data_IF_311826083959
#
_entry.id   IF_311826083959
#
_cell.length_a   1.000
_cell.length_b   1.000
_cell.length_c   1.000
_cell.angle_alpha   90.00
_cell.angle_beta   90.00
_cell.angle_gamma   90.00
#
_symmetry.space_group_name_H-M   'P 1'
#
loop_
_entity.id
_entity.type
_entity.pdbx_description
1 polymer ?
#
# COMPACT_ATOMS: atom_id res chain seq x y z
N UNK A 1 19.63 -53.24 33.57
CA UNK A 1 18.95 -53.07 32.12
C UNK A 1 17.79 -52.12 32.40
N UNK A 2 18.27 -50.80 32.34
CA UNK A 2 16.81 -49.61 32.87
C UNK A 2 16.13 -49.74 31.48
N UNK A 3 14.98 -50.40 31.31
CA UNK A 3 13.98 -49.87 30.25
C UNK A 3 13.07 -49.10 30.33
N UNK A 4 13.81 -47.93 29.15
CA UNK A 4 13.68 -46.30 29.48
C UNK A 4 12.18 -46.91 28.14
N UNK A 5 10.81 -46.78 29.02
CA UNK A 5 9.54 -46.51 28.74
C UNK A 5 9.51 -45.45 27.85
N UNK A 6 9.48 -45.41 27.01
CA UNK A 6 9.80 -44.12 25.57
C UNK A 6 8.57 -43.74 25.33
N UNK A 7 8.07 -43.18 26.44
CA UNK A 7 6.79 -42.37 26.41
C UNK A 7 6.71 -41.29 24.95
N UNK A 8 6.12 -41.47 23.85
CA UNK A 8 5.59 -41.05 23.17
C UNK A 8 4.73 -40.10 23.57
N UNK A 9 5.30 -38.43 22.83
CA UNK A 9 4.64 -37.61 23.15
C UNK A 9 3.22 -37.79 22.44
N UNK A 10 2.10 -37.73 23.37
CA UNK A 10 0.63 -37.79 22.45
C UNK A 10 -0.08 -36.24 22.18
N UNK A 11 -0.73 -35.92 21.14
CA UNK A 11 -1.41 -34.74 20.92
C UNK A 11 -2.41 -33.97 22.19
N UNK A 12 -1.95 -32.75 22.31
CA UNK A 12 -2.78 -32.83 23.32
C UNK A 12 -4.42 -32.02 23.27
N UNK A 13 -4.51 -32.43 21.78
CA UNK A 13 -6.21 -32.12 21.18
C UNK A 13 -6.51 -33.89 21.41
N UNK A 14 -5.85 -34.45 20.37
CA UNK A 14 -6.24 -36.14 20.51
C UNK A 14 -4.70 -37.02 21.27
N UNK A 15 -5.43 -37.48 22.53
CA UNK A 15 -4.47 -37.95 23.39
C UNK A 15 -4.08 -39.34 22.60
N UNK A 16 -5.23 -39.93 21.68
CA UNK A 16 -4.60 -41.24 21.54
C UNK A 16 -3.61 -41.56 20.07
N UNK A 17 -3.49 -40.08 19.34
CA UNK A 17 -2.18 -39.85 18.64
C UNK A 17 -1.13 -39.70 18.51
N UNK A 18 0.23 -39.92 18.31
CA UNK A 18 1.66 -39.35 18.58
C UNK A 18 1.13 -38.21 17.82
N UNK A 19 1.97 -37.35 18.60
CA UNK A 19 2.76 -36.13 18.38
C UNK A 19 3.87 -35.64 17.28
N UNK A 20 3.47 -35.32 16.25
CA UNK A 20 4.88 -34.76 15.13
C UNK A 20 5.52 -33.77 15.29
N UNK A 21 4.59 -32.49 15.77
CA UNK A 21 5.59 -31.46 16.40
C UNK A 21 4.71 -30.65 17.24
N UNK A 22 5.71 -29.34 17.69
CA UNK A 22 5.19 -28.46 19.34
C UNK A 22 4.83 -27.07 18.60
N UNK A 23 4.04 -26.65 19.20
CA UNK A 23 3.41 -25.73 18.53
C UNK A 23 4.65 -24.58 19.61
N UNK A 24 5.17 -23.14 18.53
CA UNK A 24 6.23 -22.31 18.99
C UNK A 24 5.27 -21.59 19.64
N UNK A 25 4.32 -21.28 20.30
CA UNK A 25 3.73 -20.06 21.17
C UNK A 25 3.55 -21.00 22.24
N UNK A 26 2.32 -21.98 22.76
CA UNK A 26 1.93 -22.67 23.90
C UNK A 26 2.86 -23.71 24.31
N UNK A 27 3.55 -24.25 23.13
CA UNK A 27 4.83 -25.68 24.14
C UNK A 27 3.67 -27.12 23.28
N UNK A 28 2.53 -26.54 23.25
CA UNK A 28 1.73 -28.10 23.45
C UNK A 28 2.10 -28.67 22.28
N UNK A 29 1.86 -30.20 22.35
CA UNK A 29 2.66 -31.27 21.45
C UNK A 29 1.42 -31.27 20.44
N UNK A 30 1.33 -32.03 19.21
CA UNK A 30 0.14 -31.62 18.31
C UNK A 30 0.66 -32.72 16.96
N UNK A 31 -0.15 -33.30 16.57
CA UNK A 31 -0.64 -34.40 15.78
C UNK A 31 -0.72 -33.37 14.22
N UNK A 32 -0.16 -34.13 13.02
CA UNK A 32 -0.14 -33.43 11.30
C UNK A 32 -1.46 -32.50 11.23
N UNK A 33 -2.78 -33.02 11.82
CA UNK A 33 -4.10 -32.59 11.55
C UNK A 33 -4.54 -31.55 12.40
N UNK A 34 -3.52 -31.36 13.90
CA UNK A 34 -3.83 -30.17 14.32
C UNK A 34 -2.67 -29.12 14.66
N UNK A 35 -1.33 -29.30 13.25
CA UNK A 35 -0.87 -28.45 12.81
C UNK A 35 -1.20 -27.23 11.86
N UNK A 36 -1.19 -26.10 11.92
CA UNK A 36 -1.40 -25.12 11.06
C UNK A 36 0.21 -23.71 11.08
N UNK A 37 0.14 -23.78 9.84
CA UNK A 37 1.53 -23.27 9.01
C UNK A 37 1.51 -21.67 9.38
N UNK A 38 1.46 -20.81 9.92
CA UNK A 38 1.51 -19.32 9.83
C UNK A 38 2.61 -18.64 9.63
N UNK A 39 3.03 -18.12 8.51
CA UNK A 39 4.27 -17.43 8.21
C UNK A 39 5.34 -18.14 8.32
N UNK A 40 5.36 -19.27 7.74
CA UNK A 40 6.32 -20.30 8.01
C UNK A 40 6.87 -21.02 9.66
N UNK A 41 5.77 -20.41 10.63
CA UNK A 41 5.99 -21.16 11.94
C UNK A 41 5.39 -22.32 12.20
N UNK A 42 5.21 -23.19 13.01
CA UNK A 42 4.06 -24.04 13.05
C UNK A 42 3.45 -23.94 14.50
N UNK A 43 1.87 -23.54 14.38
CA UNK A 43 1.12 -23.50 15.52
C UNK A 43 0.19 -24.47 16.11
N UNK A 44 -0.37 -24.77 17.05
CA UNK A 44 -1.55 -25.53 16.76
C UNK A 44 -2.87 -24.88 16.98
N UNK A 45 -4.29 -25.31 15.87
CA UNK A 45 -5.16 -24.60 15.46
C UNK A 45 -5.40 -23.36 16.28
N UNK A 46 -5.85 -23.31 17.71
CA UNK A 46 -6.18 -22.34 18.64
C UNK A 46 -5.14 -21.29 18.74
N UNK A 47 -3.96 -21.41 18.46
CA UNK A 47 -2.98 -20.70 18.59
C UNK A 47 -2.49 -19.64 16.99
N UNK A 48 -2.77 -20.40 16.14
CA UNK A 48 -2.76 -19.92 14.86
C UNK A 48 -4.16 -18.36 14.45
N UNK A 49 -5.08 -19.17 15.16
CA UNK A 49 -6.47 -18.03 15.03
C UNK A 49 -6.21 -16.67 16.16
N UNK A 50 -5.05 -16.47 16.34
CA UNK A 50 -4.66 -15.28 17.25
C UNK A 50 -4.32 -14.47 16.76
N UNK A 51 -4.61 -12.97 17.02
CA UNK A 51 -4.43 -12.14 16.20
C UNK A 51 -2.81 -11.51 16.57
N UNK A 52 -2.49 -11.50 17.38
CA UNK A 52 -0.74 -11.26 17.51
C UNK A 52 0.28 -12.38 16.52
N UNK A 53 -0.43 -13.13 16.29
CA UNK A 53 -0.08 -14.44 15.68
C UNK A 53 -0.18 -14.46 14.22
N UNK A 54 -1.43 -14.59 13.37
CA UNK A 54 -1.97 -14.02 12.90
C UNK A 54 -2.24 -12.90 12.41
N UNK A 55 -1.47 -12.11 12.53
CA UNK A 55 -1.64 -10.51 12.20
C UNK A 55 -1.86 -9.78 11.06
N UNK A 56 -1.32 -10.60 9.60
CA UNK A 56 -1.64 -10.80 8.59
C UNK A 56 -3.22 -10.85 8.32
N UNK A 57 -4.05 -11.59 8.75
CA UNK A 57 -5.11 -12.02 8.10
C UNK A 57 -5.84 -11.46 9.42
N UNK A 58 -5.57 -10.67 9.95
CA UNK A 58 -6.18 -9.46 11.15
C UNK A 58 -6.10 -8.49 10.02
N UNK A 59 -5.27 -8.25 9.77
CA UNK A 59 -5.13 -7.22 8.56
C UNK A 59 -5.62 -7.44 7.56
N UNK A 60 -5.89 -8.01 6.82
CA UNK A 60 -6.81 -8.38 5.57
C UNK A 60 -7.98 -8.25 5.97
N UNK A 61 -9.05 -9.06 7.04
CA UNK A 61 -9.72 -8.55 7.62
C UNK A 61 -10.50 -7.36 7.90
N UNK A 62 -9.55 -6.02 8.69
CA UNK A 62 -9.65 -4.74 8.38
C UNK A 62 -9.98 -3.98 7.61
N UNK A 63 -9.70 -4.30 6.14
CA UNK A 63 -9.55 -3.93 4.95
C UNK A 63 -10.36 -4.67 4.12
N UNK A 64 -11.13 -6.06 4.40
CA UNK A 64 -11.68 -6.79 3.44
C UNK A 64 -13.26 -5.79 2.99
N UNK A 65 -13.59 -5.58 1.74
CA UNK A 65 -14.83 -4.71 1.75
C UNK A 65 -14.40 -3.23 1.58
N UNK A 66 -13.77 -3.01 2.43
CA UNK A 66 -13.69 -1.47 2.55
C UNK A 66 -13.29 -0.60 1.61
N UNK A 67 -13.75 0.39 1.51
CA UNK A 67 -13.54 1.28 0.38
C UNK A 67 -12.03 2.19 0.75
N UNK A 68 -11.19 2.07 -0.59
CA UNK A 68 -9.50 2.63 -0.33
C UNK A 68 -9.99 4.17 -0.70
N UNK A 69 -8.41 4.62 -0.90
CA UNK A 69 -8.06 5.68 -1.59
C UNK A 69 -8.23 5.64 -2.51
N UNK A 70 -8.09 4.61 -3.86
CA UNK A 70 -8.45 4.59 -5.32
C UNK A 70 -9.97 4.51 -5.39
N UNK A 71 -10.90 3.97 -4.62
CA UNK A 71 -12.33 4.15 -5.05
C UNK A 71 -12.38 5.41 -4.63
N UNK A 72 -12.24 6.07 -3.33
CA UNK A 72 -12.08 7.78 -3.70
C UNK A 72 -12.14 8.16 -4.76
N UNK A 73 -10.71 8.41 -5.45
CA UNK A 73 -10.09 8.84 -6.35
C UNK A 73 -10.88 8.42 -7.62
N UNK A 74 -11.70 7.10 -7.59
CA UNK A 74 -12.58 7.36 -8.99
C UNK A 74 -13.93 7.48 -8.64
N UNK A 75 -14.50 7.30 -7.63
CA UNK A 75 -15.55 8.81 -7.18
C UNK A 75 -15.38 9.70 -7.57
N UNK A 76 -14.35 10.60 -7.18
CA UNK A 76 -14.24 11.91 -7.47
C UNK A 76 -14.31 12.12 -8.58
N UNK A 77 -13.42 11.38 -9.59
CA UNK A 77 -13.38 11.48 -11.16
C UNK A 77 -14.77 10.98 -11.82
N UNK A 78 -15.46 10.53 -11.12
CA UNK A 78 -16.79 10.22 -11.87
C UNK A 78 -18.06 11.53 -11.46
N UNK A 79 -17.80 12.05 -10.51
CA UNK A 79 -18.35 13.63 -10.68
C UNK A 79 -18.23 14.73 -11.58
N UNK A 80 -16.55 14.29 -11.74
CA UNK A 80 -15.86 15.27 -12.56
C UNK A 80 -16.39 14.94 -14.19
N UNK A 81 -16.84 13.53 -14.10
CA UNK A 81 -17.36 13.19 -15.83
C UNK A 81 -18.79 13.56 -15.88
N UNK A 82 -19.67 13.12 -14.93
CA UNK A 82 -20.87 13.79 -14.43
C UNK A 82 -21.03 15.40 -14.95
N UNK A 83 -20.10 16.50 -14.37
CA UNK A 83 -20.07 17.48 -14.57
C UNK A 83 -20.04 17.78 -16.29
N UNK A 84 -18.88 17.16 -16.71
CA UNK A 84 -18.68 17.08 -18.53
C UNK A 84 -19.86 16.06 -19.11
N UNK A 85 -21.24 15.63 -18.62
CA UNK A 85 -21.84 14.87 -19.14
C UNK A 85 -22.85 16.38 -19.34
N UNK A 86 -22.82 17.11 -18.36
CA UNK A 86 -23.83 18.27 -18.05
C UNK A 86 -23.47 19.59 -19.48
N UNK A 87 -22.06 19.69 -19.57
CA UNK A 87 -21.36 20.65 -20.10
C UNK A 87 -21.69 20.00 -21.90
N UNK A 88 -21.58 18.56 -22.19
CA UNK A 88 -21.60 18.26 -23.28
C UNK A 88 -23.10 18.31 -23.70
N UNK A 89 -24.19 17.96 -23.18
CA UNK A 89 -25.18 18.18 -23.39
C UNK A 89 -25.61 19.45 -23.69
N UNK A 90 -25.18 20.34 -23.01
CA UNK A 90 -25.83 22.11 -22.98
C UNK A 90 -25.40 22.46 -24.32
N UNK A 91 -23.87 21.74 -25.29
CA UNK A 91 -23.38 22.00 -26.17
C UNK A 91 -23.87 21.09 -27.40
N UNK A 92 -25.10 20.36 -27.16
CA UNK A 92 -25.38 19.52 -28.32
C UNK A 92 -24.51 18.21 -28.75
N UNK A 93 -23.31 17.99 -27.84
CA UNK A 93 -22.53 16.98 -28.53
C UNK A 93 -23.06 15.69 -28.04
N UNK A 94 -23.50 15.10 -28.16
CA UNK A 94 -24.39 13.70 -27.49
C UNK A 94 -23.64 12.74 -28.04
N UNK A 95 -22.83 12.43 -28.62
CA UNK A 95 -21.78 11.41 -28.76
C UNK A 95 -21.01 11.08 -27.55
N UNK A 96 -19.95 12.50 -27.32
CA UNK A 96 -19.63 12.69 -26.43
C UNK A 96 -20.20 12.52 -24.57
N UNK A 97 -21.21 13.26 -24.48
CA UNK A 97 -22.27 12.74 -23.16
C UNK A 97 -22.38 11.39 -23.08
N UNK A 98 -22.76 10.43 -24.24
CA UNK A 98 -22.97 9.18 -24.00
C UNK A 98 -21.40 8.53 -23.55
N UNK A 99 -20.64 9.22 -24.03
CA UNK A 99 -19.61 8.17 -23.79
C UNK A 99 -18.79 8.64 -22.14
N UNK A 100 -18.86 9.85 -21.80
CA UNK A 100 -18.96 10.44 -20.32
C UNK A 100 -19.91 9.47 -19.29
N UNK A 101 -21.05 9.87 -20.30
CA UNK A 101 -22.22 9.08 -19.46
C UNK A 101 -21.81 7.34 -18.91
N UNK A 102 -21.55 6.96 -20.20
CA UNK A 102 -21.29 5.27 -20.09
C UNK A 102 -19.45 5.02 -19.09
N UNK A 103 -18.75 6.27 -19.03
CA UNK A 103 -17.42 6.44 -18.22
C UNK A 103 -18.00 6.47 -16.74
N UNK A 104 -18.75 7.28 -16.68
CA UNK A 104 -19.58 7.60 -15.21
C UNK A 104 -20.04 6.38 -14.41
N UNK A 105 -20.57 5.50 -15.44
CA UNK A 105 -21.66 4.79 -14.83
C UNK A 105 -20.40 3.67 -14.63
N UNK A 106 -19.98 3.29 -14.99
CA UNK A 106 -18.43 2.43 -14.67
C UNK A 106 -17.29 2.72 -13.53
N UNK A 107 -17.21 4.18 -13.12
CA UNK A 107 -16.98 4.66 -11.83
C UNK A 107 -17.36 4.34 -10.87
N UNK A 108 -19.52 5.21 -10.91
CA UNK A 108 -20.04 4.59 -10.22
C UNK A 108 -20.38 3.21 -9.36
N UNK A 109 -20.00 2.54 -10.45
CA UNK A 109 -20.17 0.58 -10.15
C UNK A 109 -18.89 0.44 -9.46
N UNK A 110 -17.44 1.01 -9.79
CA UNK A 110 -16.77 0.65 -9.05
C UNK A 110 -16.74 1.29 -7.58
N UNK A 111 -16.78 2.32 -7.55
CA UNK A 111 -16.89 2.92 -5.95
C UNK A 111 -17.91 2.20 -4.86
N UNK A 112 -19.08 1.69 -5.53
CA UNK A 112 -20.09 0.69 -4.58
C UNK A 112 -19.29 -0.68 -4.78
N UNK A 113 -18.60 -1.11 -5.33
CA UNK A 113 -17.34 -1.94 -5.19
C UNK A 113 -18.45 -3.37 -6.12
N UNK A 114 -18.59 -3.05 -7.21
CA UNK A 114 -19.27 -4.00 -8.09
C UNK A 114 -18.23 -4.90 -8.98
N UNK A 115 -18.25 -6.28 -8.92
CA UNK A 115 -17.12 -7.15 -9.37
C UNK A 115 -17.14 -7.06 -10.59
N UNK A 116 -17.61 -6.27 -11.80
CA UNK A 116 -17.58 -6.20 -13.01
C UNK A 116 -16.77 -5.08 -13.04
N UNK A 117 -17.01 -3.78 -12.29
CA UNK A 117 -16.94 -2.66 -12.87
C UNK A 117 -15.05 -2.67 -12.05
N UNK A 118 -14.83 -3.31 -11.67
CA UNK A 118 -13.10 -3.38 -11.74
C UNK A 118 -12.32 -3.98 -13.21
N UNK A 119 -13.14 -4.84 -13.83
CA UNK A 119 -12.44 -5.13 -15.00
C UNK A 119 -12.57 -3.93 -16.14
N UNK A 120 -13.94 -3.52 -15.89
CA UNK A 120 -14.68 -2.44 -16.80
C UNK A 120 -13.80 -0.87 -16.71
N UNK A 121 -13.27 -0.94 -15.57
CA UNK A 121 -12.53 0.61 -15.37
C UNK A 121 -10.96 0.38 -16.53
N UNK A 122 -10.79 -0.93 -16.12
CA UNK A 122 -9.55 -1.17 -17.16
C UNK A 122 -9.50 -0.49 -18.55
N UNK A 123 -10.90 -1.11 -19.12
CA UNK A 123 -11.25 -0.97 -20.67
C UNK A 123 -11.79 0.33 -21.17
N UNK A 124 -12.60 0.92 -19.98
CA UNK A 124 -13.30 2.61 -19.71
C UNK A 124 -12.00 3.25 -20.74
N UNK A 125 -11.13 3.66 -20.37
CA UNK A 125 -9.99 4.49 -21.20
C UNK A 125 -9.36 4.58 -22.43
N UNK A 126 -9.29 2.66 -22.68
CA UNK A 126 -9.26 2.65 -24.00
C UNK A 126 -10.52 2.98 -24.70
N UNK A 127 -12.08 2.76 -25.10
CA UNK A 127 -13.16 2.90 -25.21
C UNK A 127 -13.23 4.57 -25.37
N UNK A 128 -12.64 5.01 -24.60
CA UNK A 128 -13.22 6.75 -24.32
C UNK A 128 -12.36 7.38 -25.49
N UNK A 129 -11.01 6.77 -25.29
CA UNK A 129 -9.74 7.35 -26.47
C UNK A 129 -10.21 7.00 -27.50
N UNK A 130 -9.79 5.79 -28.16
CA UNK A 130 -10.92 5.22 -29.47
C UNK A 130 -12.14 6.06 -30.11
N UNK A 131 -13.03 6.35 -28.86
CA UNK A 131 -14.32 7.09 -29.54
C UNK A 131 -13.45 8.64 -29.41
N UNK A 132 -12.95 9.03 -28.83
CA UNK A 132 -12.32 10.26 -28.88
C UNK A 132 -11.82 10.79 -29.80
N UNK A 133 -10.60 10.03 -30.25
CA UNK A 133 -9.91 10.06 -31.43
C UNK A 133 -10.74 10.21 -32.80
N UNK A 134 -11.81 9.20 -32.91
CA UNK A 134 -12.49 9.82 -33.80
C UNK A 134 -12.93 11.02 -33.94
N UNK A 135 -13.85 11.67 -32.62
CA UNK A 135 -14.35 13.03 -32.57
C UNK A 135 -13.77 14.10 -32.76
N UNK A 136 -12.27 13.99 -32.10
CA UNK A 136 -11.44 15.14 -31.76
C UNK A 136 -10.14 14.97 -32.10
N UNK A 137 -9.74 14.27 -33.03
CA UNK A 137 -8.15 13.44 -33.60
C UNK A 137 -7.34 12.71 -32.71
N UNK A 138 -6.49 12.49 -33.09
CA UNK A 138 -5.11 11.49 -32.59
C UNK A 138 -4.97 12.03 -31.18
N UNK A 139 -5.01 13.38 -30.89
CA UNK A 139 -3.97 13.63 -29.61
C UNK A 139 -5.14 13.15 -28.60
N UNK A 140 -6.56 12.92 -28.46
CA UNK A 140 -7.30 12.00 -27.48
C UNK A 140 -6.69 10.43 -27.07
N UNK A 141 -5.53 9.80 -28.30
CA UNK A 141 -5.42 8.55 -27.46
C UNK A 141 -4.34 9.00 -26.55
N UNK A 142 -3.58 9.46 -26.35
CA UNK A 142 -2.68 9.79 -25.35
C UNK A 142 -3.15 10.11 -23.91
N UNK A 143 -4.44 10.96 -24.23
CA UNK A 143 -5.33 11.25 -22.80
C UNK A 143 -5.55 9.54 -22.43
N UNK A 144 -6.55 9.15 -23.17
CA UNK A 144 -6.73 7.62 -23.06
C UNK A 144 -6.15 6.50 -22.38
N UNK A 145 -4.51 6.60 -22.97
CA UNK A 145 -3.40 5.95 -22.72
C UNK A 145 -3.16 6.40 -21.38
N UNK A 146 -2.93 7.75 -20.71
CA UNK A 146 -2.68 7.78 -19.51
C UNK A 146 -3.45 7.33 -18.45
N UNK A 147 -5.19 8.01 -19.09
CA UNK A 147 -5.80 6.61 -17.91
C UNK A 147 -5.97 5.84 -17.88
N UNK A 148 -5.64 4.97 -19.18
CA UNK A 148 -5.29 3.24 -19.23
C UNK A 148 -4.43 3.05 -18.08
N UNK A 149 -3.17 3.62 -18.16
CA UNK A 149 -1.71 3.51 -16.88
C UNK A 149 -2.72 3.55 -15.87
N UNK A 150 -3.30 4.27 -15.32
CA UNK A 150 -4.14 5.04 -14.22
C UNK A 150 -4.58 4.02 -13.82
N UNK A 151 -5.44 3.11 -14.96
CA UNK A 151 -6.69 2.23 -14.45
C UNK A 151 -6.29 0.75 -14.01
N UNK A 152 -5.13 0.64 -14.75
CA UNK A 152 -3.96 -0.58 -14.88
C UNK A 152 -3.43 -0.47 -13.70
N UNK A 153 -2.90 0.35 -13.01
CA UNK A 153 -2.51 0.57 -11.76
C UNK A 153 -3.37 0.29 -10.26
N UNK A 154 -4.75 0.82 -10.46
CA UNK A 154 -5.34 1.03 -9.51
C UNK A 154 -6.32 -0.85 -9.66
N UNK A 155 -6.18 -1.38 -10.92
CA UNK A 155 -6.91 -3.07 -11.05
C UNK A 155 -5.57 -3.58 -10.45
N UNK A 156 -4.63 -3.57 -10.81
CA UNK A 156 -3.01 -4.29 -9.97
C UNK A 156 -2.69 -4.23 -8.40
N UNK A 157 -3.11 -3.24 -7.95
CA UNK A 157 -3.11 -2.71 -6.87
C UNK A 157 -3.63 -3.54 -5.60
N UNK A 158 -2.84 -4.40 -4.32
CA UNK A 158 -3.22 -5.04 -3.32
C UNK A 158 -4.41 -4.37 -2.95
N UNK A 159 -4.42 -3.42 -2.20
CA UNK A 159 -5.63 -2.72 -1.41
C UNK A 159 -6.78 -2.46 -2.22
N UNK A 160 -7.02 -2.53 -3.83
CA UNK A 160 -8.27 -2.33 -4.22
C UNK A 160 -8.48 -3.47 -4.82
N UNK A 161 -7.66 -4.97 -4.76
CA UNK A 161 -8.13 -6.18 -4.61
C UNK A 161 -8.88 -6.53 -3.25
N UNK A 162 -8.25 -6.28 -2.69
CA UNK A 162 -9.70 -6.54 -0.59
C UNK A 162 -10.31 -5.66 -0.61
N UNK A 163 -10.48 -4.37 -1.35
CA UNK A 163 -11.73 -3.79 -1.71
C UNK A 163 -12.68 -4.65 -2.73
N UNK A 164 -12.72 -5.00 -3.25
CA UNK A 164 -13.01 -6.26 -3.72
C UNK A 164 -13.42 -7.58 -3.88
N UNK A 165 -13.24 -7.86 -2.46
CA UNK A 165 -12.63 -9.16 -1.60
C UNK A 165 -12.28 -10.25 -2.48
N UNK A 166 -11.43 -10.12 -3.49
CA UNK A 166 -10.36 -11.02 -4.43
C UNK A 166 -9.16 -11.09 -3.07
N UNK A 167 -9.13 -12.61 -3.34
CA UNK A 167 -7.76 -12.89 -2.56
C UNK A 167 -6.22 -12.70 -2.90
N UNK A 168 -5.46 -12.50 -2.07
CA UNK A 168 -4.16 -11.45 -2.00
C UNK A 168 -3.16 -12.79 -1.55
N UNK A 169 -2.17 -12.70 -1.89
CA UNK A 169 -1.07 -13.43 -1.19
C UNK A 169 -0.21 -12.96 -0.14
N UNK A 170 0.15 -13.87 0.46
CA UNK A 170 0.98 -13.50 2.01
C UNK A 170 1.83 -12.39 1.68
N UNK A 171 2.68 -12.80 0.64
CA UNK A 171 3.65 -12.06 0.02
C UNK A 171 3.04 -10.62 -0.18
N UNK A 172 1.69 -10.48 -0.97
CA UNK A 172 1.39 -9.10 -0.84
C UNK A 172 1.03 -8.45 -0.09
N UNK A 173 0.00 -9.20 0.65
CA UNK A 173 -0.63 -8.74 1.80
C UNK A 173 1.08 -8.10 3.27
N UNK A 174 1.75 -8.77 3.10
CA UNK A 174 2.66 -8.79 3.57
C UNK A 174 3.86 -7.19 3.53
N UNK A 175 3.59 -6.98 2.38
CA UNK A 175 4.04 -5.48 1.36
C UNK A 175 3.23 -4.50 1.57
N UNK A 176 1.70 -4.87 1.73
CA UNK A 176 1.06 -3.80 2.03
C UNK A 176 0.86 -3.31 3.63
N UNK A 177 0.82 -4.03 4.42
CA UNK A 177 1.31 -4.01 5.36
C UNK A 177 3.00 -3.26 5.71
N UNK A 178 3.97 -3.82 5.54
CA UNK A 178 4.55 -2.99 5.53
C UNK A 178 5.02 -1.67 5.17
N UNK A 179 3.93 -1.28 4.17
CA UNK A 179 3.74 -0.09 3.42
C UNK A 179 2.88 0.71 4.72
N UNK A 180 1.67 0.37 4.91
CA UNK A 180 0.68 1.00 5.89
C UNK A 180 0.82 1.30 6.91
N UNK A 181 1.44 -0.01 7.81
CA UNK A 181 1.44 0.02 9.36
C UNK A 181 2.91 -0.03 9.49
N UNK A 182 4.60 -0.78 8.77
CA UNK A 182 5.42 -0.80 9.68
C UNK A 182 6.11 0.00 9.49
N UNK A 183 6.04 1.09 10.43
CA UNK A 183 7.14 2.10 10.51
C UNK A 183 6.50 2.98 9.72
N UNK A 184 5.62 3.25 9.03
CA UNK A 184 5.86 4.94 7.93
C UNK A 184 6.60 5.76 8.17
N UNK A 185 6.75 6.76 9.37
CA UNK A 185 7.25 7.45 9.01
C UNK A 185 8.66 7.12 8.83
N UNK A 186 9.18 5.93 8.73
CA UNK A 186 10.74 5.60 8.25
C UNK A 186 10.90 5.79 6.90
N UNK A 187 9.68 5.37 6.81
CA UNK A 187 9.51 5.73 4.61
C UNK A 187 9.76 7.30 4.20
N UNK A 188 8.93 8.13 5.08
CA UNK A 188 8.70 9.86 4.83
C UNK A 188 9.89 10.31 4.87
N UNK A 189 10.57 9.72 5.59
CA UNK A 189 11.84 10.20 6.79
C UNK A 189 13.08 9.77 5.20
N UNK A 190 13.09 9.00 4.56
CA UNK A 190 14.06 8.28 3.80
C UNK A 190 13.62 9.51 2.39
N UNK A 191 11.85 9.40 1.81
CA UNK A 191 11.34 10.15 0.52
C UNK A 191 11.77 11.28 1.06
N UNK A 192 11.76 12.47 1.96
CA UNK A 192 11.87 13.63 2.72
C UNK A 192 13.87 13.93 2.47
N UNK A 193 14.39 12.78 3.27
CA UNK A 193 15.42 12.72 3.09
C UNK A 193 16.11 12.95 1.83
N UNK A 194 15.99 12.09 0.74
CA UNK A 194 16.22 12.20 -0.43
C UNK A 194 15.96 13.45 -1.11
N UNK A 195 14.63 14.00 -1.27
CA UNK A 195 14.00 15.39 -1.55
C UNK A 195 14.96 16.14 -1.34
N UNK A 196 15.22 16.59 -0.08
CA UNK A 196 16.37 17.43 0.22
C UNK A 196 17.37 18.30 -0.93
N UNK A 197 17.59 17.03 -1.09
CA UNK A 197 19.13 17.28 -2.16
C UNK A 197 18.88 18.19 -3.24
N UNK A 198 17.14 18.33 -3.25
CA UNK A 198 16.73 19.51 -4.27
C UNK A 198 16.07 20.60 -3.60
N UNK A 199 15.51 20.13 -2.55
CA UNK A 199 14.68 21.20 -2.09
C UNK A 199 15.33 21.21 -0.22
N UNK A 200 16.38 22.36 -0.22
CA UNK A 200 16.55 22.27 1.32
C UNK A 200 15.72 21.98 2.56
N UNK A 201 14.55 22.45 2.61
CA UNK A 201 13.48 22.93 3.07
C UNK A 201 12.97 21.23 3.66
N UNK A 202 12.74 20.01 2.61
CA UNK A 202 12.65 19.01 3.42
C UNK A 202 13.98 17.97 4.34
N UNK A 203 14.82 18.92 4.64
CA UNK A 203 15.88 18.64 5.38
C UNK A 203 15.70 18.20 6.83
N UNK A 204 14.62 19.45 7.17
CA UNK A 204 14.41 19.34 8.83
C UNK A 204 13.37 18.16 8.59
N UNK A 205 11.97 18.17 8.23
CA UNK A 205 11.69 17.11 8.89
C UNK A 205 11.77 15.77 8.27
N UNK A 206 12.84 16.00 7.32
CA UNK A 206 13.02 14.16 7.02
C UNK A 206 13.79 14.05 8.66
N UNK A 207 14.78 14.78 9.50
CA UNK A 207 15.69 14.81 10.43
C UNK A 207 14.74 14.12 11.50
N UNK A 208 13.38 15.35 11.61
CA UNK A 208 12.84 15.04 12.87
C UNK A 208 12.07 13.76 12.96
N UNK A 209 11.13 13.35 11.50
CA UNK A 209 10.79 12.21 11.42
C UNK A 209 11.57 11.13 11.17
N UNK A 210 12.23 10.85 10.92
CA UNK A 210 13.22 9.80 11.08
C UNK A 210 14.14 9.78 12.71
N UNK A 211 14.22 10.27 13.52
CA UNK A 211 14.49 10.44 14.59
C UNK A 211 13.17 9.80 15.60
N UNK A 212 11.82 9.92 15.21
CA UNK A 212 10.38 9.55 16.18
C UNK A 212 10.59 7.97 14.96
N UNK A 213 10.82 8.02 13.81
CA UNK A 213 10.48 6.53 13.75
C UNK A 213 11.50 5.43 14.01
N UNK A 214 12.88 5.84 14.37
CA UNK A 214 13.72 5.19 15.69
C UNK A 214 13.29 4.63 16.69
N UNK A 215 12.63 5.68 17.51
CA UNK A 215 12.05 5.27 18.73
C UNK A 215 11.12 4.44 18.77
N UNK A 216 10.07 4.12 17.33
CA UNK A 216 9.26 3.67 17.15
C UNK A 216 9.77 1.78 16.79
N UNK A 217 11.22 1.46 16.27
CA UNK A 217 11.87 0.38 16.24
C UNK A 217 11.71 -0.39 17.30
N UNK A 218 11.03 -1.55 16.84
CA UNK A 218 10.76 -3.07 18.27
C UNK A 218 10.84 -4.52 17.72
N UNK A 219 11.69 -4.77 18.13
CA UNK A 219 12.10 -6.26 17.40
C UNK A 219 10.64 -7.03 18.33
N UNK A 220 10.74 -6.91 19.31
CA UNK A 220 10.20 -7.48 20.31
C UNK A 220 8.51 -7.62 20.25
N UNK A 221 7.89 -6.18 19.63
CA UNK A 221 6.64 -6.29 19.68
C UNK A 221 6.30 -7.23 18.17
N UNK A 222 4.52 -7.57 18.89
CA UNK A 222 4.16 -8.90 17.70
C UNK A 222 2.88 -7.96 17.24
N UNK A 223 2.72 -7.30 15.79
CA UNK A 223 3.97 -7.74 15.26
C UNK A 223 5.02 -6.79 14.95
N UNK A 224 6.21 -7.64 14.81
CA UNK A 224 7.71 -6.83 14.40
C UNK A 224 7.47 -5.41 14.06
N UNK A 225 8.08 -4.20 14.96
CA UNK A 225 7.97 -3.08 14.08
C UNK A 225 9.53 -2.73 13.67
N UNK A 226 9.84 -3.12 12.39
CA UNK A 226 11.12 -2.74 11.69
C UNK A 226 11.82 -1.26 10.87
N UNK A 227 12.27 -1.32 10.05
CA UNK A 227 13.26 -0.04 9.15
C UNK A 227 13.85 0.59 10.08
N UNK A 228 14.32 0.36 11.22
CA UNK A 228 15.50 1.48 11.76
C UNK A 228 16.07 2.05 10.45
N UNK A 229 17.12 1.22 9.44
CA UNK A 229 18.10 1.80 8.48
C UNK A 229 17.42 2.69 8.03
N UNK A 230 15.74 2.40 7.57
CA UNK A 230 15.27 3.50 6.27
C UNK A 230 15.30 4.98 7.06
N UNK A 231 14.96 4.74 8.05
CA UNK A 231 14.62 6.29 9.34
C UNK A 231 16.42 6.84 9.43
N UNK A 232 17.24 5.90 9.82
CA UNK A 232 18.67 6.24 9.59
C UNK A 232 19.22 6.87 8.35
N UNK A 233 18.85 6.64 7.10
CA UNK A 233 19.24 6.58 5.86
C UNK A 233 18.68 8.17 5.84
N UNK A 234 17.26 7.90 5.80
CA UNK A 234 16.65 9.65 5.82
C UNK A 234 17.44 10.74 6.31
N UNK A 235 17.78 10.25 7.68
CA UNK A 235 18.07 11.32 8.62
C UNK A 235 19.34 11.93 8.00
N UNK A 236 20.35 10.82 7.47
CA UNK A 236 21.58 11.67 6.99
C UNK A 236 21.21 12.09 5.47
N UNK A 237 20.72 11.04 4.98
CA UNK A 237 20.08 12.01 3.71
C UNK A 237 19.86 13.32 3.94
N UNK A 238 18.70 14.40 5.02
CA UNK A 238 18.41 15.50 5.09
C UNK A 238 19.52 15.86 5.28
N UNK A 239 20.36 15.63 6.73
CA UNK A 239 21.48 16.47 7.27
C UNK A 239 22.87 17.16 5.58
N UNK A 240 22.67 15.60 5.37
CA UNK A 240 24.08 15.73 3.51
C UNK A 240 23.33 16.90 2.84
N UNK A 241 21.75 16.89 2.63
CA UNK A 241 20.95 17.48 1.79
C UNK A 241 21.13 19.20 2.39
N UNK A 242 20.70 19.44 3.30
CA UNK A 242 20.91 21.10 3.83
C UNK A 242 22.51 21.38 4.01
N UNK A 243 23.21 20.48 4.49
CA UNK A 243 24.71 20.76 4.10
C UNK A 243 25.30 21.30 2.57
N UNK A 244 24.95 20.33 1.78
CA UNK A 244 25.25 20.96 0.90
C UNK A 244 24.85 21.93 0.09
N UNK A 245 23.07 22.19 0.32
CA UNK A 245 22.99 23.68 0.27
C UNK A 245 23.18 24.55 1.09
N UNK A 246 23.90 24.63 2.01
CA UNK A 246 24.95 25.52 2.79
C UNK A 246 25.98 26.03 2.20
N UNK A 247 26.40 24.79 1.70
CA UNK A 247 27.93 25.36 0.65
C UNK A 247 27.83 25.56 -0.14
N UNK A 248 26.43 25.20 -1.49
CA UNK A 248 26.18 26.06 -2.52
C UNK A 248 25.69 27.31 -2.43
N UNK A 249 24.62 27.78 -1.39
CA UNK A 249 24.04 29.00 -1.37
C UNK A 249 24.70 30.13 -0.20
N UNK A 250 25.81 29.10 0.81
CA UNK A 250 26.60 30.71 1.86
C UNK A 250 27.27 31.49 0.76
N UNK A 251 27.97 30.68 -0.31
CA UNK A 251 29.21 31.70 -1.14
C UNK A 251 28.40 32.78 -1.88
N UNK A 252 27.40 32.07 -2.50
CA UNK A 252 26.31 33.07 -3.42
C UNK A 252 25.58 34.50 -2.50
N UNK A 253 25.02 33.65 -1.20
CA UNK A 253 24.25 34.96 -0.28
C UNK A 253 25.59 36.11 0.05
N UNK A 254 26.91 35.34 0.22
CA UNK A 254 28.02 36.02 1.02
C UNK A 254 28.36 37.44 -0.48
N UNK A 255 28.29 36.60 -1.70
CA UNK A 255 28.82 37.52 -2.80
C UNK A 255 27.90 38.20 -2.90
N UNK A 256 26.21 38.15 -3.11
CA UNK A 256 25.58 39.03 -3.20
C UNK A 256 25.32 40.29 -1.65
N UNK A 257 25.57 39.82 -0.69
CA UNK A 257 25.57 40.69 0.80
C UNK A 257 26.54 41.89 0.38
N UNK A 258 27.64 41.49 -0.54
CA UNK A 258 29.00 42.34 -0.33
C UNK A 258 28.65 42.70 -1.76
N UNK A 259 27.45 43.19 -2.65
CA UNK A 259 26.80 43.86 -3.27
C UNK A 259 26.21 44.93 -3.54
N UNK A 260 25.57 44.46 -1.96
CA UNK A 260 24.74 45.69 -1.42
C UNK A 260 25.12 47.05 -1.64
N UNK A 261 24.65 48.42 -1.76
CA UNK A 261 25.18 49.12 -1.60
C UNK A 261 24.61 49.67 -0.35
N UNK A 262 25.48 49.97 0.65
CA UNK A 262 25.20 50.40 2.58
C UNK A 262 24.02 51.33 2.20
#
# INVERSE_FOLDING_TARGET
>A
MVSSVGVTPRCAVHPEVDAVATCQRCGGFVCEACTTWVMGVLYCAACSLRPEVNYLETFRMKLWGRRDTNAWLVGGGTLVLLAGVLTAFVQGEWQLALVLLGSAGVGGAFYVGQRWARTALVFTPVVAGLVGMALFGPVMLVGGFLLFVTALQIFLDPRSRLFFQVEVSEKELRRLWDLRVNNPLARHALSMGFASFFFPLFGPPAVVLGALALRKVDSRARPPIGRGWQALAGMLLGVGGMALWLLVLGPLMKGMLERLPA
#
